data_IF_816061367442
#
_entry.id   IF_816061367442
#
_cell.length_a   1.000
_cell.length_b   1.000
_cell.length_c   1.000
_cell.angle_alpha   90.00
_cell.angle_beta   90.00
_cell.angle_gamma   90.00
#
_symmetry.space_group_name_H-M   'P 1'
#
loop_
_entity.id
_entity.type
_entity.pdbx_description
1 polymer ?
#
# COMPACT_ATOMS: atom_id res chain seq x y z
N UNK A 1 -15.65 -12.73 -8.69
CA UNK A 1 -15.88 -11.62 -8.83
C UNK A 1 -14.41 -10.68 -9.11
N UNK A 2 -14.76 -9.86 -9.85
CA UNK A 2 -13.83 -8.70 -10.73
C UNK A 2 -12.78 -8.43 -9.22
N UNK A 3 -11.55 -8.33 -9.42
CA UNK A 3 -10.72 -7.64 -8.20
C UNK A 3 -10.69 -6.14 -8.62
N UNK A 4 -10.94 -5.87 -9.78
CA UNK A 4 -11.41 -4.17 -9.78
C UNK A 4 -12.67 -3.73 -8.90
N UNK A 5 -13.87 -4.43 -9.24
CA UNK A 5 -15.05 -4.53 -8.52
C UNK A 5 -14.83 -4.19 -6.73
N UNK A 6 -13.89 -5.32 -6.65
CA UNK A 6 -13.51 -4.94 -4.95
C UNK A 6 -12.63 -3.88 -4.62
N UNK A 7 -11.77 -3.29 -5.56
CA UNK A 7 -10.78 -2.36 -5.25
C UNK A 7 -11.71 -1.18 -5.25
N UNK A 8 -12.73 -0.60 -6.19
CA UNK A 8 -13.81 0.19 -6.16
C UNK A 8 -14.34 0.37 -5.03
N UNK A 9 -15.20 -1.08 -4.25
CA UNK A 9 -15.55 -0.98 -2.86
C UNK A 9 -15.14 -0.29 -2.21
N UNK A 10 -13.59 -0.79 -2.16
CA UNK A 10 -12.50 -0.06 -0.84
C UNK A 10 -12.28 1.41 -1.39
N UNK A 11 -12.18 2.00 -2.51
CA UNK A 11 -12.32 3.20 -2.51
C UNK A 11 -13.84 4.21 -2.24
N UNK A 12 -14.92 3.36 -2.77
CA UNK A 12 -16.14 4.38 -2.47
C UNK A 12 -15.92 3.97 -0.72
N UNK A 13 -15.60 3.41 -0.17
CA UNK A 13 -15.55 3.39 1.88
C UNK A 13 -14.52 4.34 1.76
N UNK A 14 -13.71 4.55 1.22
CA UNK A 14 -12.49 5.36 1.94
C UNK A 14 -12.94 6.55 2.69
N UNK A 15 -12.60 6.50 4.24
CA UNK A 15 -12.62 7.32 5.16
C UNK A 15 -12.24 8.80 3.92
N UNK A 16 -13.09 10.13 4.16
CA UNK A 16 -13.16 11.67 3.84
C UNK A 16 -12.13 12.15 5.01
N UNK A 17 -11.41 12.87 4.69
CA UNK A 17 -10.05 13.29 5.84
C UNK A 17 -10.56 14.15 6.62
N UNK A 18 -11.18 14.52 7.79
CA UNK A 18 -11.42 15.48 8.15
C UNK A 18 -10.51 16.82 7.97
N UNK A 19 -11.48 17.70 7.36
CA UNK A 19 -11.03 19.23 6.73
C UNK A 19 -10.26 19.87 7.80
N UNK A 20 -11.65 20.01 8.87
CA UNK A 20 -11.45 20.74 9.98
C UNK A 20 -10.36 20.84 11.00
N UNK A 21 -10.14 19.18 11.63
CA UNK A 21 -9.76 18.97 12.87
C UNK A 21 -7.91 18.40 12.91
N UNK A 22 -8.14 17.44 12.17
CA UNK A 22 -6.79 16.44 12.34
C UNK A 22 -6.09 16.37 11.25
N UNK A 23 -4.21 16.39 11.28
CA UNK A 23 -3.97 16.29 9.97
C UNK A 23 -2.56 15.02 10.17
N UNK A 24 -2.48 14.56 9.50
CA UNK A 24 -1.24 13.68 9.44
C UNK A 24 -0.24 14.10 9.73
N UNK A 25 0.74 14.60 11.12
CA UNK A 25 1.76 14.87 10.53
C UNK A 25 2.79 14.35 10.12
N UNK A 26 2.60 12.86 9.72
CA UNK A 26 3.81 13.10 8.81
C UNK A 26 3.32 12.90 7.35
N UNK A 27 4.43 13.17 6.64
CA UNK A 27 4.43 13.47 5.38
C UNK A 27 3.80 12.45 4.41
N UNK A 28 2.95 13.26 3.75
CA UNK A 28 2.06 12.77 2.55
C UNK A 28 3.97 11.55 1.44
N UNK A 29 3.55 10.13 1.60
CA UNK A 29 4.45 9.50 1.09
C UNK A 29 4.27 9.52 -0.17
N UNK A 30 5.52 9.63 -0.83
CA UNK A 30 6.27 9.88 -2.12
C UNK A 30 5.77 8.19 -3.31
N UNK A 31 5.86 8.37 -4.32
CA UNK A 31 5.10 7.61 -4.89
C UNK A 31 6.47 6.58 -5.30
N UNK A 32 5.76 4.92 -5.43
CA UNK A 32 7.31 3.85 -5.67
C UNK A 32 7.22 3.76 -7.19
N UNK A 33 7.93 3.28 -8.08
CA UNK A 33 8.12 3.01 -9.48
C UNK A 33 8.59 1.86 -9.39
N UNK A 34 8.98 0.88 -8.74
CA UNK A 34 9.93 -0.22 -8.92
C UNK A 34 11.40 -0.22 -8.22
N UNK A 35 11.37 0.87 -8.49
CA UNK A 35 13.36 1.19 -8.11
C UNK A 35 13.71 0.17 -6.38
N UNK A 36 14.45 -0.22 -6.65
CA UNK A 36 14.33 -1.10 -5.34
C UNK A 36 15.50 -0.33 -4.15
N UNK A 37 16.17 0.14 -5.08
CA UNK A 37 16.91 1.34 -3.88
C UNK A 37 15.99 2.28 -3.22
N UNK A 38 14.62 2.33 -3.34
CA UNK A 38 13.80 3.23 -2.78
C UNK A 38 12.45 2.45 -2.19
N UNK A 39 12.87 0.78 -2.38
CA UNK A 39 11.62 0.29 -1.37
C UNK A 39 11.65 0.31 -0.34
N UNK A 40 13.04 -0.06 0.52
CA UNK A 40 13.10 0.49 2.17
C UNK A 40 11.87 1.73 2.54
N UNK A 41 12.83 2.71 2.04
CA UNK A 41 12.09 4.42 1.88
C UNK A 41 10.81 4.17 1.97
N UNK A 42 10.02 3.80 0.64
CA UNK A 42 8.60 4.01 0.64
C UNK A 42 7.70 3.11 1.91
N UNK A 43 8.48 1.86 2.23
CA UNK A 43 8.02 1.39 3.09
C UNK A 43 7.62 1.86 4.56
N UNK A 44 8.78 1.89 4.50
CA UNK A 44 8.76 2.92 5.86
C UNK A 44 7.84 4.98 6.09
N UNK A 45 8.15 5.22 4.63
CA UNK A 45 7.07 6.46 5.14
C UNK A 45 5.34 6.01 4.73
N UNK A 46 5.36 5.27 4.07
CA UNK A 46 3.88 4.49 4.19
C UNK A 46 3.81 3.80 5.72
N UNK A 47 4.17 3.36 5.99
CA UNK A 47 3.94 2.09 7.09
C UNK A 47 3.56 3.38 8.38
N UNK A 48 4.72 4.31 8.42
CA UNK A 48 4.45 5.40 9.14
C UNK A 48 3.38 6.26 9.38
N UNK A 49 3.07 6.82 8.18
CA UNK A 49 1.88 7.28 7.91
C UNK A 49 0.62 6.94 8.38
N UNK A 50 0.20 5.56 7.45
CA UNK A 50 -0.86 5.17 8.41
C UNK A 50 -0.74 4.36 9.73
N UNK A 51 0.43 4.03 10.41
CA UNK A 51 0.40 3.68 11.95
C UNK A 51 0.22 5.06 12.78
N UNK A 52 0.62 6.34 12.40
CA UNK A 52 -0.07 7.05 12.59
C UNK A 52 -1.56 7.29 12.43
N UNK A 53 -2.07 7.34 11.68
CA UNK A 53 -3.34 7.52 11.71
C UNK A 53 -3.89 6.22 11.54
N UNK A 54 -4.01 5.55 12.48
CA UNK A 54 -4.64 4.21 12.52
C UNK A 54 -6.18 4.09 12.54
N UNK A 55 -6.81 5.22 12.61
CA UNK A 55 -8.00 4.87 12.76
C UNK A 55 -9.00 5.13 10.83
N UNK A 56 -8.13 5.82 10.28
CA UNK A 56 -8.41 6.22 8.67
C UNK A 56 -7.33 4.78 8.08
N UNK A 57 -7.15 4.42 8.57
CA UNK A 57 -5.97 2.43 7.60
C UNK A 57 -6.41 1.35 9.18
N UNK A 58 -7.86 1.62 9.47
CA UNK A 58 -8.24 0.29 10.58
C UNK A 58 -8.38 -1.29 9.91
N UNK A 59 -7.90 -1.45 8.89
CA UNK A 59 -8.10 -2.55 8.04
C UNK A 59 -7.05 -2.71 6.98
N UNK A 60 -6.24 -4.23 7.08
CA UNK A 60 -5.35 -4.67 5.81
C UNK A 60 -5.72 -4.27 4.45
N UNK A 61 -7.11 -4.02 4.10
CA UNK A 61 -7.65 -3.86 2.94
C UNK A 61 -6.96 -2.23 2.50
N UNK A 62 -7.26 -1.71 3.43
CA UNK A 62 -7.40 -0.13 3.53
C UNK A 62 -6.10 0.38 3.21
N UNK A 63 -4.82 -0.51 3.93
CA UNK A 63 -3.83 -0.43 4.16
C UNK A 63 -2.79 -0.44 2.80
N UNK A 64 -3.25 -1.86 2.16
CA UNK A 64 -2.93 -2.09 0.94
C UNK A 64 -3.84 -1.15 -0.39
N UNK A 65 -4.88 -0.62 -0.18
CA UNK A 65 -5.53 -0.14 -1.20
C UNK A 65 -4.28 1.30 -1.01
N UNK A 66 -4.20 1.97 0.12
CA UNK A 66 -3.43 3.00 0.27
C UNK A 66 -1.76 2.18 -0.77
N UNK A 67 -1.34 2.08 -0.64
CA UNK A 67 0.28 1.07 -1.28
C UNK A 67 0.01 1.43 -2.76
N UNK A 68 -1.19 0.58 -2.68
CA UNK A 68 -1.37 0.95 -4.46
C UNK A 68 -1.66 2.08 -5.09
N UNK A 69 -2.34 2.78 -4.08
CA UNK A 69 -2.95 4.45 -5.03
C UNK A 69 -1.22 5.33 -5.07
N UNK A 70 -0.02 4.99 -3.92
CA UNK A 70 0.96 5.08 -4.34
C UNK A 70 2.09 4.44 -5.49
N UNK A 71 1.64 3.50 -6.19
CA UNK A 71 2.09 2.73 -6.65
C UNK A 71 2.66 3.36 -8.19
N UNK A 72 3.67 3.41 -9.00
CA UNK A 72 3.20 3.97 -10.29
C UNK A 72 4.07 2.92 -11.41
N UNK A 73 4.22 3.20 -12.85
CA UNK A 73 5.19 2.65 -13.45
C UNK A 73 4.99 1.22 -13.42
N UNK A 74 6.56 0.60 -13.38
CA UNK A 74 6.35 -0.99 -13.50
C UNK A 74 5.44 -1.37 -12.00
N UNK A 75 6.18 -1.08 -10.73
CA UNK A 75 5.16 -1.11 -9.57
C UNK A 75 3.68 -1.28 -9.44
N UNK A 76 3.22 -0.42 -10.75
CA UNK A 76 1.63 -0.77 -10.21
C UNK A 76 1.16 -1.51 -11.25
N UNK A 77 1.26 -2.03 -12.58
CA UNK A 77 2.06 -2.76 -13.63
C UNK A 77 1.70 -4.11 -12.68
N UNK A 78 2.99 -4.45 -11.91
CA UNK A 78 3.00 -5.59 -11.18
C UNK A 78 1.87 -5.88 -10.23
N UNK A 79 1.29 -4.84 -9.87
CA UNK A 79 -0.55 -5.08 -9.14
C UNK A 79 -1.55 -5.31 -9.96
N UNK A 80 -1.43 -4.86 -11.43
CA UNK A 80 -2.68 -4.88 -11.94
C UNK A 80 -3.40 -6.62 -11.80
N UNK A 81 -2.53 -7.50 -12.16
CA UNK A 81 -3.22 -8.86 -12.14
C UNK A 81 -3.93 -9.28 -11.01
N UNK A 82 -2.84 -9.02 -9.65
CA UNK A 82 -3.47 -9.48 -8.53
C UNK A 82 -4.88 -8.38 -8.52
N UNK A 83 -5.33 -7.53 -8.73
CA UNK A 83 -6.47 -6.89 -8.79
C UNK A 83 -7.23 -7.12 -9.38
N UNK A 84 -6.92 -7.63 -10.77
CA UNK A 84 -7.78 -8.41 -11.45
C UNK A 84 -8.47 -10.02 -11.11
N UNK A 85 -7.48 -10.00 -10.40
CA UNK A 85 -8.05 -11.65 -9.88
C UNK A 85 -8.19 -11.57 -8.72
N UNK A 86 -8.48 -10.59 -8.13
CA UNK A 86 -9.04 -10.48 -6.29
C UNK A 86 -8.17 -11.56 -5.46
N UNK A 87 -7.35 -10.60 -5.79
CA UNK A 87 -6.12 -11.67 -5.52
C UNK A 87 -6.09 -11.68 -3.48
N UNK A 88 -6.94 -12.45 -2.72
CA UNK A 88 -6.63 -12.26 -1.40
C UNK A 88 -5.19 -11.06 -0.69
N UNK A 89 -3.93 -11.08 -1.57
CA UNK A 89 -3.01 -10.13 -0.95
C UNK A 89 -3.48 -8.90 -1.06
N UNK A 90 -4.80 -8.47 -1.54
CA UNK A 90 -4.89 -7.29 -1.50
C UNK A 90 -5.84 -7.08 0.01
N UNK A 91 -5.73 -7.52 0.51
CA UNK A 91 -6.25 -8.02 2.26
C UNK A 91 -5.45 -8.10 3.02
N UNK A 92 -4.53 -8.44 2.67
CA UNK A 92 -3.36 -9.07 3.51
C UNK A 92 -1.79 -7.81 3.46
N UNK A 93 -2.19 -7.25 4.34
CA UNK A 93 -1.26 -6.15 4.11
C UNK A 93 0.32 -6.74 4.82
N UNK A 94 0.65 -7.27 5.46
CA UNK A 94 2.23 -8.64 5.75
C UNK A 94 2.07 -8.98 4.50
N UNK A 95 1.21 -9.78 3.94
CA UNK A 95 1.69 -10.77 2.49
C UNK A 95 1.70 -9.77 1.65
N UNK A 96 1.34 -8.53 1.55
CA UNK A 96 1.42 -7.72 0.45
C UNK A 96 2.83 -6.99 0.12
N UNK A 97 3.73 -6.70 1.84
CA UNK A 97 4.65 -6.35 1.50
C UNK A 97 6.01 -7.73 1.72
N UNK A 98 5.75 -8.38 1.78
CA UNK A 98 6.41 -9.69 1.41
C UNK A 98 7.09 -9.82 -0.26
N UNK A 99 5.67 -9.60 -0.60
CA UNK A 99 5.53 -10.12 -2.22
C UNK A 99 6.09 -8.76 -2.72
N UNK A 100 6.02 -7.47 -2.29
CA UNK A 100 6.75 -6.39 -2.91
C UNK A 100 8.10 -6.89 -2.52
N UNK A 101 8.62 -7.27 -1.63
CA UNK A 101 10.13 -7.08 -1.46
C UNK A 101 10.25 -8.46 -1.84
N UNK A 102 10.10 -9.10 -2.33
CA UNK A 102 10.65 -10.46 -3.03
C UNK A 102 10.47 -10.03 -4.40
N UNK A 103 9.83 -9.46 -4.98
CA UNK A 103 9.51 -9.04 -6.73
C UNK A 103 10.47 -8.15 -7.05
N UNK A 104 10.72 -6.86 -6.24
CA UNK A 104 11.27 -5.95 -6.23
C UNK A 104 12.87 -5.97 -5.64
N UNK A 105 13.23 -6.97 -5.03
CA UNK A 105 14.49 -7.39 -4.71
C UNK A 105 14.86 -6.83 -3.60
N UNK A 106 14.50 -6.17 -2.72
CA UNK A 106 14.54 -6.20 -1.24
C UNK A 106 15.01 -6.93 -0.49
N UNK A 107 16.52 -7.21 -0.31
CA UNK A 107 17.09 -8.18 0.44
C UNK A 107 16.97 -8.08 1.46
N UNK A 108 16.55 -8.52 2.57
CA UNK A 108 16.81 -8.36 4.30
C UNK A 108 18.06 -9.45 4.51
N UNK A 109 18.36 -8.71 5.29
CA UNK A 109 19.90 -9.02 5.53
C UNK A 109 19.81 -10.04 6.57
N UNK A 110 19.07 -11.20 6.64
CA UNK A 110 18.83 -12.33 7.67
C UNK A 110 19.77 -12.56 8.53
N UNK A 111 21.16 -12.60 7.88
CA UNK A 111 22.22 -13.43 8.44
C UNK A 111 22.45 -12.41 9.64
N UNK A 112 21.90 -11.31 10.06
CA UNK A 112 22.08 -10.98 11.48
C UNK A 112 21.09 -11.05 12.61
#
# INVERSE_FOLDING_TARGET
MDGRVQLMKVFMAWPRPNRRRWRNPIPFPETFDGDTDKLPEFIVQTGSYMFVDDKTFSSDALKVTFLITRLTGPALQWVMPYIEKDSPLLSDYRGFLAEMKRVFGWEEDEDF
#
